data_IF_212554005805
#
_entry.id   IF_212554005805
#
_cell.length_a   1.000
_cell.length_b   1.000
_cell.length_c   1.000
_cell.angle_alpha   90.00
_cell.angle_beta   90.00
_cell.angle_gamma   90.00
#
_symmetry.space_group_name_H-M   'P 1'
#
loop_
_entity.id
_entity.type
_entity.pdbx_description
1 polymer ?
#
# COMPACT_ATOMS: atom_id res chain seq x y z
N UNK A 1 10.99 -16.16 12.08
CA UNK A 1 10.37 -14.84 11.46
C UNK A 1 11.04 -14.37 11.30
N UNK A 2 11.88 -13.57 9.83
CA UNK A 2 12.88 -12.96 9.23
C UNK A 2 13.41 -12.85 8.41
N UNK A 3 12.97 -14.11 7.16
CA UNK A 3 13.15 -14.62 5.76
C UNK A 3 12.54 -14.25 4.74
N UNK A 4 10.80 -14.29 4.87
CA UNK A 4 10.05 -14.32 4.14
C UNK A 4 9.70 -12.58 4.00
N UNK A 5 9.02 -12.21 5.00
CA UNK A 5 9.03 -10.31 4.94
C UNK A 5 9.90 -9.39 4.15
N UNK A 6 11.12 -9.51 4.55
CA UNK A 6 12.13 -9.01 3.49
C UNK A 6 11.69 -9.43 1.81
N UNK A 7 11.62 -10.55 1.46
CA UNK A 7 11.71 -11.05 0.36
C UNK A 7 10.49 -10.57 -0.50
N UNK A 8 8.99 -10.32 0.34
CA UNK A 8 7.79 -9.64 -0.26
C UNK A 8 8.11 -7.64 -0.26
N UNK A 9 8.74 -7.59 0.70
CA UNK A 9 8.94 -5.90 0.55
C UNK A 9 9.59 -5.26 -0.89
N UNK A 10 11.15 -6.00 -0.96
CA UNK A 10 11.64 -6.11 -2.18
C UNK A 10 10.90 -6.03 -3.62
N UNK A 11 10.18 -7.68 -3.54
CA UNK A 11 8.94 -7.57 -4.56
C UNK A 11 8.56 -6.32 -4.78
N UNK A 12 7.84 -6.19 -3.79
CA UNK A 12 6.75 -4.71 -4.16
C UNK A 12 7.37 -3.61 -4.06
N UNK A 13 8.69 -3.34 -3.51
CA UNK A 13 9.32 -2.31 -3.88
C UNK A 13 9.35 -1.56 -5.75
N UNK A 14 9.18 -2.98 -6.47
CA UNK A 14 9.53 -3.08 -7.81
C UNK A 14 7.98 -2.63 -8.83
N UNK A 15 8.08 -0.89 -8.90
CA UNK A 15 6.80 -1.04 -9.92
C UNK A 15 6.14 -1.56 -10.48
N UNK A 16 6.60 -2.78 -11.54
CA UNK A 16 6.43 -3.77 -12.43
C UNK A 16 5.30 -4.56 -11.33
N UNK A 17 5.92 -4.80 -10.40
CA UNK A 17 5.03 -5.76 -9.62
C UNK A 17 3.90 -5.03 -9.26
N UNK A 18 3.30 -4.37 -8.73
CA UNK A 18 2.74 -3.00 -8.36
C UNK A 18 1.59 -3.42 -9.52
N UNK A 19 2.22 -2.83 -10.64
CA UNK A 19 1.38 -2.65 -11.91
C UNK A 19 0.93 -4.52 -11.84
N UNK A 20 1.55 -5.27 -11.85
CA UNK A 20 0.93 -6.78 -12.22
C UNK A 20 -0.19 -6.90 -11.36
N UNK A 21 0.06 -6.59 -9.74
CA UNK A 21 -0.72 -6.59 -8.80
C UNK A 21 -1.86 -6.09 -9.10
N UNK A 22 -2.24 -4.90 -9.76
CA UNK A 22 -3.37 -3.84 -10.15
C UNK A 22 -3.70 -4.29 -11.26
N UNK A 23 -3.06 -5.01 -12.18
CA UNK A 23 -3.57 -4.94 -13.31
C UNK A 23 -4.32 -6.95 -13.03
N UNK A 24 -3.61 -7.44 -12.63
CA UNK A 24 -3.92 -8.98 -12.24
C UNK A 24 -5.30 -9.24 -11.29
N UNK A 25 -5.19 -8.18 -10.51
CA UNK A 25 -6.25 -8.81 -9.42
C UNK A 25 -7.54 -7.81 -9.51
N UNK A 26 -7.31 -6.80 -10.19
CA UNK A 26 -8.29 -5.46 -10.09
C UNK A 26 -9.16 -5.59 -11.43
N UNK A 27 -10.61 -6.25 -11.54
CA UNK A 27 -11.01 -6.25 -13.19
C UNK A 27 -12.02 -5.44 -13.30
N UNK A 28 -11.64 -3.81 -12.65
CA UNK A 28 -12.41 -3.04 -13.01
C UNK A 28 -11.81 -1.94 -14.15
N UNK A 29 -12.52 -1.31 -14.64
CA UNK A 29 -12.22 -0.55 -16.51
C UNK A 29 -11.28 0.35 -16.46
N UNK A 30 -11.08 1.37 -14.86
CA UNK A 30 -10.06 2.13 -14.42
C UNK A 30 -9.21 1.96 -14.41
N UNK A 31 -8.73 0.87 -14.25
CA UNK A 31 -7.50 0.31 -13.87
C UNK A 31 -6.52 0.66 -15.42
N UNK A 32 -7.08 0.11 -16.48
CA UNK A 32 -6.75 0.59 -17.87
C UNK A 32 -6.46 1.98 -18.31
N UNK A 33 -7.10 3.01 -17.35
CA UNK A 33 -6.82 4.48 -17.13
C UNK A 33 -5.43 4.98 -16.86
N UNK A 34 -5.02 3.71 -15.36
CA UNK A 34 -3.70 4.14 -14.96
C UNK A 34 -2.20 4.94 -15.91
N UNK A 35 -1.97 5.61 -15.11
CA UNK A 35 -0.52 5.97 -15.98
C UNK A 35 0.43 5.37 -15.39
N UNK A 36 0.58 4.31 -15.23
CA UNK A 36 1.69 3.55 -14.59
C UNK A 36 3.63 4.10 -15.01
N UNK A 37 3.65 5.10 -15.77
CA UNK A 37 5.12 5.49 -16.32
C UNK A 37 4.93 6.75 -15.48
N UNK A 38 3.53 7.23 -14.52
CA UNK A 38 4.11 8.34 -13.62
C UNK A 38 4.06 7.86 -12.25
N UNK A 39 3.70 6.32 -12.48
CA UNK A 39 3.85 5.59 -10.67
C UNK A 39 5.24 5.79 -9.85
N UNK A 40 4.99 6.36 -8.92
CA UNK A 40 5.95 6.58 -7.84
C UNK A 40 5.63 6.23 -6.32
N UNK A 41 7.05 5.89 -5.51
CA UNK A 41 6.52 5.36 -4.36
C UNK A 41 6.83 6.51 -3.43
N UNK A 42 5.73 6.96 -2.41
CA UNK A 42 5.97 7.67 -1.63
C UNK A 42 7.02 7.74 -0.37
N UNK A 43 8.04 8.14 -0.57
CA UNK A 43 9.08 7.29 0.64
C UNK A 43 8.14 8.54 1.82
N UNK A 44 7.72 7.30 2.78
CA UNK A 44 7.13 8.12 4.06
C UNK A 44 8.79 8.19 4.87
N UNK A 45 8.41 9.88 5.17
CA UNK A 45 8.53 11.04 6.04
C UNK A 45 7.52 11.15 6.43
N UNK A 46 5.89 11.54 6.14
CA UNK A 46 5.50 11.72 6.43
C UNK A 46 4.03 11.00 7.39
N UNK A 47 4.51 9.61 7.08
CA UNK A 47 3.01 8.34 7.65
C UNK A 47 3.45 8.72 9.07
N UNK A 48 2.95 8.74 10.05
CA UNK A 48 3.08 8.79 11.35
C UNK A 48 4.04 7.70 11.82
N UNK A 49 5.16 7.99 12.67
CA UNK A 49 6.05 7.22 12.90
C UNK A 49 5.90 5.53 13.78
N UNK A 50 4.52 5.96 14.38
CA UNK A 50 3.82 4.53 15.03
C UNK A 50 2.91 3.68 13.81
N UNK A 51 2.73 3.98 12.53
CA UNK A 51 2.60 3.08 11.60
C UNK A 51 3.61 2.22 10.71
N UNK A 52 4.79 3.02 10.56
CA UNK A 52 5.67 2.28 10.15
C UNK A 52 6.71 1.52 10.75
N UNK A 53 6.69 1.74 12.07
CA UNK A 53 6.85 0.64 13.48
C UNK A 53 6.61 -0.97 13.45
N UNK A 54 5.31 -1.21 12.87
CA UNK A 54 4.72 -1.99 13.00
C UNK A 54 4.31 -3.10 11.61
N UNK A 55 4.35 -2.37 10.90
CA UNK A 55 3.53 -2.45 9.59
C UNK A 55 4.86 -2.26 7.95
N UNK A 56 4.71 -3.18 7.00
CA UNK A 56 5.66 -3.26 6.03
C UNK A 56 4.87 -1.99 4.76
N UNK A 57 4.20 -0.98 5.03
CA UNK A 57 3.24 -0.50 4.43
C UNK A 57 4.29 0.42 3.34
N UNK A 58 3.19 0.27 1.88
CA UNK A 58 3.94 1.08 1.30
C UNK A 58 2.96 1.46 0.21
N UNK A 59 3.42 2.75 0.05
CA UNK A 59 2.05 3.88 -0.87
C UNK A 59 3.16 4.00 -1.61
N UNK A 60 1.79 3.96 -3.04
CA UNK A 60 1.91 4.38 -4.73
C UNK A 60 1.36 5.41 -5.05
N UNK A 61 1.87 6.52 -5.60
CA UNK A 61 0.94 7.40 -6.02
C UNK A 61 1.18 7.29 -7.69
N UNK A 62 -0.08 7.08 -8.35
CA UNK A 62 -0.33 6.95 -9.96
C UNK A 62 -0.87 7.47 -10.62
N UNK A 63 -0.71 7.90 -11.46
CA UNK A 63 -1.35 9.26 -12.60
C UNK A 63 -3.44 8.51 -12.72
N UNK A 64 -3.97 9.27 -12.42
CA UNK A 64 -4.90 8.76 -13.69
C UNK A 64 -6.26 9.91 -13.78
N UNK A 65 -6.44 9.53 -14.84
CA UNK A 65 -6.85 10.75 -15.57
C UNK A 65 -6.02 12.82 -15.04
N UNK A 66 -7.02 13.20 -14.85
CA UNK A 66 -6.42 14.81 -14.27
C UNK A 66 -6.16 14.27 -12.97
N UNK A 67 -5.96 13.51 -12.15
CA UNK A 67 -5.88 13.25 -10.95
C UNK A 67 -4.50 12.32 -10.59
N UNK A 68 -4.46 12.37 -9.19
CA UNK A 68 -3.48 11.28 -8.23
C UNK A 68 -4.67 10.04 -7.64
N UNK A 69 -3.96 9.03 -8.32
CA UNK A 69 -4.62 7.96 -7.42
C UNK A 69 -3.71 7.04 -6.08
N UNK A 70 -3.85 7.23 -5.52
CA UNK A 70 -2.67 6.85 -4.19
C UNK A 70 -3.27 5.30 -3.12
N UNK A 71 -2.38 4.39 -4.13
CA UNK A 71 -2.48 2.85 -3.49
C UNK A 71 -2.10 2.52 -2.55
N UNK A 72 -2.20 2.12 -1.42
CA UNK A 72 -1.97 2.15 0.00
C UNK A 72 -2.10 0.02 -0.27
N UNK A 73 -0.53 -0.06 0.09
CA UNK A 73 -0.54 -2.06 0.48
C UNK A 73 0.15 -2.27 1.77
N UNK A 74 -0.84 -2.94 2.78
CA UNK A 74 -0.69 -3.00 3.61
C UNK A 74 -0.07 -4.61 3.72
N UNK A 75 0.95 -4.82 3.89
CA UNK A 75 1.51 -6.02 3.74
C UNK A 75 1.88 -6.74 5.51
N UNK A 76 0.82 -7.99 5.74
CA UNK A 76 1.27 -8.30 6.69
C UNK A 76 1.29 -9.79 6.67
N UNK A 77 2.26 -10.57 7.33
CA UNK A 77 2.66 -11.81 6.55
C UNK A 77 1.88 -12.57 8.79
N UNK A 78 1.01 -12.46 8.49
CA UNK A 78 0.43 -13.04 10.29
C UNK A 78 0.96 -14.45 9.88
N UNK A 79 1.87 -15.23 10.89
CA UNK A 79 2.28 -16.53 11.12
C UNK A 79 1.47 -17.26 11.68
N UNK A 80 0.30 -16.98 12.07
CA UNK A 80 -0.83 -17.73 12.52
C UNK A 80 -2.66 -16.67 12.18
N UNK A 81 -3.50 -17.45 11.52
CA UNK A 81 -4.65 -16.58 11.79
C UNK A 81 -4.78 -16.07 13.28
N UNK A 82 -5.30 -14.77 12.85
CA UNK A 82 -5.52 -13.79 14.33
C UNK A 82 -7.42 -13.84 14.00
N UNK A 83 -7.86 -13.82 14.92
CA UNK A 83 -9.53 -14.18 15.16
C UNK A 83 -9.99 -12.43 14.78
N UNK A 84 -9.32 -11.08 14.96
CA UNK A 84 -9.08 -10.35 15.27
C UNK A 84 -8.62 -9.53 13.95
N UNK A 85 -8.00 -10.33 12.82
CA UNK A 85 -8.10 -9.36 11.57
C UNK A 85 -8.89 -8.09 10.93
N UNK A 86 -10.36 -8.75 11.40
CA UNK A 86 -11.35 -7.19 10.91
C UNK A 86 -11.00 -5.97 11.59
N UNK A 87 -10.62 -6.15 13.11
CA UNK A 87 -10.78 -5.01 14.05
C UNK A 87 -9.31 -3.76 13.94
N UNK A 88 -8.31 -4.80 13.70
CA UNK A 88 -7.05 -4.60 12.78
C UNK A 88 -7.17 -3.46 11.62
N UNK A 89 -7.81 -3.98 10.85
CA UNK A 89 -8.20 -3.99 9.30
C UNK A 89 -8.76 -2.08 9.63
N UNK A 90 -9.71 -2.30 10.73
CA UNK A 90 -10.47 -0.78 11.02
C UNK A 90 -9.49 0.22 11.72
N UNK A 91 -8.77 -0.26 12.48
CA UNK A 91 -7.37 0.45 12.69
C UNK A 91 -6.53 1.24 11.72
N UNK A 92 -6.02 0.35 10.76
CA UNK A 92 -5.59 0.88 9.63
C UNK A 92 -6.06 1.99 8.46
N UNK A 93 -7.01 1.42 8.32
CA UNK A 93 -8.18 2.96 7.96
C UNK A 93 -8.04 4.17 8.63
N UNK A 94 -8.72 3.60 9.88
CA UNK A 94 -8.71 5.23 11.11
C UNK A 94 -7.00 5.88 10.84
N UNK A 95 -5.77 5.13 11.20
CA UNK A 95 -4.37 5.56 10.65
C UNK A 95 -4.31 6.56 9.80
N UNK A 96 -4.78 5.69 8.25
CA UNK A 96 -4.66 6.05 7.17
C UNK A 96 -5.16 7.35 6.56
N UNK A 97 -6.98 7.42 7.24
CA UNK A 97 -7.37 8.69 7.35
C UNK A 97 -6.91 9.82 8.22
N UNK A 98 -6.38 9.45 9.47
CA UNK A 98 -5.18 10.76 10.31
C UNK A 98 -4.61 11.01 9.73
N UNK A 99 -3.67 10.07 8.72
CA UNK A 99 -2.32 10.85 8.07
C UNK A 99 -3.01 11.56 6.65
N UNK A 100 -3.27 10.96 6.13
CA UNK A 100 -4.08 12.22 4.98
C UNK A 100 -4.95 13.45 5.58
N UNK A 101 -5.49 13.39 6.64
CA UNK A 101 -5.82 14.56 7.19
C UNK A 101 -4.76 15.78 7.53
N UNK A 102 -3.72 14.88 8.16
CA UNK A 102 -2.40 15.41 8.36
C UNK A 102 -1.33 16.35 7.16
N UNK A 103 -1.65 15.57 6.25
CA UNK A 103 -0.90 15.68 4.71
C UNK A 103 -1.64 16.04 4.05
N UNK A 104 -2.98 16.16 4.16
CA UNK A 104 -4.18 17.41 3.02
C UNK A 104 -4.26 18.98 3.34
#
# INVERSE_FOLDING_TARGET
MGQTDLGYKELFSNKEMVKDLLTGFVREDWIGELDFSKMDRVSGTYVSDDLRERHDDMIWKIGFRDRWLYVYILLEFQSTVDRWMGVRLLTYIGLLYQDLIKTG
#
